data_IF_739638846945
#
_entry.id   IF_739638846945
#
_cell.length_a   1.000
_cell.length_b   1.000
_cell.length_c   1.000
_cell.angle_alpha   90.00
_cell.angle_beta   90.00
_cell.angle_gamma   90.00
#
_symmetry.space_group_name_H-M   'P 1'
#
loop_
_entity.id
_entity.type
_entity.pdbx_description
1 polymer ?
#
# COMPACT_ATOMS: atom_id res chain seq x y z
N UNK A 1 9.94 -22.06 -18.25
CA UNK A 1 9.06 -22.18 -16.81
C UNK A 1 7.79 -23.63 -16.79
N UNK A 2 7.89 -23.53 -15.46
CA UNK A 2 7.47 -24.89 -15.12
C UNK A 2 5.39 -24.59 -15.65
N UNK A 3 5.17 -25.01 -16.28
CA UNK A 3 3.85 -25.55 -16.27
C UNK A 3 2.83 -26.72 -15.67
N UNK A 4 2.34 -25.66 -14.03
CA UNK A 4 1.65 -26.27 -13.48
C UNK A 4 0.11 -25.92 -13.36
N UNK A 5 -0.76 -27.02 -13.03
CA UNK A 5 -2.30 -26.21 -12.77
C UNK A 5 -2.54 -25.84 -11.80
N UNK A 6 -3.77 -25.16 -12.10
CA UNK A 6 -4.28 -24.38 -10.68
C UNK A 6 -4.65 -24.98 -9.73
N UNK A 7 -5.11 -26.49 -10.01
CA UNK A 7 -5.34 -27.53 -8.77
C UNK A 7 -3.97 -27.57 -8.15
N UNK A 8 -3.22 -28.31 -9.04
CA UNK A 8 -1.62 -28.93 -8.58
C UNK A 8 -1.14 -27.82 -7.35
N UNK A 9 -0.96 -26.58 -7.66
CA UNK A 9 -1.10 -25.12 -7.04
C UNK A 9 -1.45 -25.12 -5.92
N UNK A 10 -3.10 -25.20 -5.65
CA UNK A 10 -3.61 -24.93 -4.66
C UNK A 10 -3.68 -26.30 -3.83
N UNK A 11 -3.22 -27.27 -4.39
CA UNK A 11 -3.37 -28.82 -3.07
C UNK A 11 -1.26 -28.64 -2.68
N UNK A 12 -1.00 -27.45 -3.14
CA UNK A 12 0.77 -27.37 -2.67
C UNK A 12 0.45 -26.75 -1.81
N UNK A 13 -0.16 -25.34 -1.96
CA UNK A 13 -0.68 -24.75 -0.54
C UNK A 13 -1.15 -25.00 0.42
N UNK A 14 -2.50 -25.96 -0.09
CA UNK A 14 -3.06 -26.99 1.41
C UNK A 14 -2.51 -27.32 2.03
N UNK A 15 -1.33 -28.97 1.39
CA UNK A 15 -0.89 -29.51 1.78
C UNK A 15 0.96 -28.81 2.59
N UNK A 16 0.91 -27.90 2.33
CA UNK A 16 2.31 -27.26 3.19
C UNK A 16 2.18 -26.94 4.13
N UNK A 17 3.04 -27.45 5.62
CA UNK A 17 2.89 -27.34 6.89
C UNK A 17 2.72 -25.97 7.27
N UNK A 18 1.78 -25.34 7.91
CA UNK A 18 2.38 -23.91 8.31
C UNK A 18 3.73 -24.09 9.08
N UNK A 19 4.71 -22.89 8.45
CA UNK A 19 5.89 -23.11 9.52
C UNK A 19 5.28 -22.04 10.65
N UNK A 20 5.59 -22.56 11.72
CA UNK A 20 5.54 -22.29 13.10
C UNK A 20 5.88 -20.40 12.84
N UNK A 21 4.92 -19.97 13.13
CA UNK A 21 5.16 -18.41 12.78
C UNK A 21 6.47 -17.42 14.37
N UNK A 22 7.21 -17.60 13.94
CA UNK A 22 8.20 -17.01 14.60
C UNK A 22 7.83 -15.37 14.75
N UNK A 23 8.05 -15.06 16.05
CA UNK A 23 7.73 -13.31 15.95
C UNK A 23 9.09 -12.60 15.33
N UNK A 24 8.69 -11.57 14.45
CA UNK A 24 9.72 -10.50 14.05
C UNK A 24 10.27 -9.28 14.99
N UNK A 25 11.20 -8.55 15.46
CA UNK A 25 11.28 -7.38 15.41
C UNK A 25 11.56 -6.62 14.65
N UNK A 26 11.21 -6.57 13.59
CA UNK A 26 10.68 -5.24 12.57
C UNK A 26 9.19 -5.88 11.43
N UNK A 27 8.44 -5.63 11.52
CA UNK A 27 7.00 -6.05 10.95
C UNK A 27 6.84 -5.00 10.17
N UNK A 28 6.10 -5.44 8.74
CA UNK A 28 5.63 -4.04 7.81
C UNK A 28 4.14 -4.72 8.10
N UNK A 29 2.73 -4.04 7.95
CA UNK A 29 1.64 -4.16 7.84
C UNK A 29 1.13 -4.05 6.56
N UNK A 30 0.69 -4.78 5.35
CA UNK A 30 -0.21 -3.87 4.05
C UNK A 30 -1.79 -4.08 4.08
N UNK A 31 -2.48 -3.93 3.25
CA UNK A 31 -3.71 -4.52 2.89
C UNK A 31 -3.54 -5.35 1.94
N UNK A 32 -4.45 -6.23 1.76
CA UNK A 32 -4.10 -7.20 0.70
C UNK A 32 -6.04 -7.42 0.46
N UNK A 33 -6.61 -7.52 -0.41
CA UNK A 33 -7.48 -7.84 -1.42
C UNK A 33 -8.11 -9.07 -2.17
N UNK A 34 -8.56 -10.25 -1.67
CA UNK A 34 -8.84 -11.25 -2.36
C UNK A 34 -9.98 -11.25 -3.40
N UNK A 35 -10.42 -10.37 -2.94
CA UNK A 35 -11.46 -9.61 -5.01
C UNK A 35 -11.77 -8.19 -4.81
N UNK A 36 -11.69 -7.42 -6.26
CA UNK A 36 -12.04 -6.30 -6.44
C UNK A 36 -13.10 -5.53 -5.29
N UNK A 37 -13.29 -5.27 -4.40
CA UNK A 37 -14.25 -4.42 -3.98
C UNK A 37 -15.13 -5.11 -2.88
N UNK A 38 -14.19 -6.50 -2.54
CA UNK A 38 -15.62 -6.84 -1.29
C UNK A 38 -14.66 -7.66 -0.15
N UNK A 39 -13.44 -8.14 -0.25
CA UNK A 39 -12.76 -9.22 0.47
C UNK A 39 -11.44 -7.78 0.83
N UNK A 40 -10.61 -7.82 1.78
CA UNK A 40 -9.67 -6.81 2.23
C UNK A 40 -9.35 -8.15 3.37
N UNK A 41 -8.21 -8.12 3.45
CA UNK A 41 -7.34 -8.91 4.66
C UNK A 41 -5.85 -7.93 5.20
N UNK A 42 -5.56 -8.61 6.29
CA UNK A 42 -4.14 -7.94 6.06
C UNK A 42 -2.78 -8.78 6.21
N UNK A 43 -2.23 -8.23 5.47
CA UNK A 43 -0.53 -9.00 5.84
C UNK A 43 0.18 -8.30 6.64
N UNK A 44 1.10 -9.70 7.17
CA UNK A 44 1.94 -8.81 7.93
C UNK A 44 3.48 -9.69 7.51
N UNK A 45 4.21 -8.30 7.88
CA UNK A 45 5.77 -8.89 6.90
C UNK A 45 6.59 -8.90 8.09
N UNK A 46 7.98 -9.99 7.48
CA UNK A 46 9.06 -9.45 8.33
C UNK A 46 10.14 -8.71 7.72
N UNK A 47 10.31 -7.52 8.05
CA UNK A 47 10.57 -6.70 7.39
C UNK A 47 12.43 -6.93 7.21
N UNK A 48 12.78 -8.10 7.93
CA UNK A 48 14.56 -8.30 8.17
C UNK A 48 14.61 -9.17 6.82
N UNK A 49 13.56 -10.20 6.94
CA UNK A 49 13.97 -11.24 5.79
C UNK A 49 13.01 -11.20 4.60
N UNK A 50 11.85 -10.16 4.77
CA UNK A 50 10.99 -10.05 2.99
C UNK A 50 10.01 -10.83 2.98
N UNK A 51 9.83 -11.62 4.28
CA UNK A 51 9.14 -12.85 4.32
C UNK A 51 7.15 -12.68 4.66
N UNK A 52 5.73 -12.84 4.57
CA UNK A 52 5.60 -12.89 4.70
C UNK A 52 5.25 -13.76 6.15
N UNK A 53 4.83 -13.40 7.19
CA UNK A 53 4.16 -13.88 8.54
C UNK A 53 2.87 -14.45 8.51
N UNK A 54 2.16 -13.45 8.69
CA UNK A 54 0.92 -14.13 8.31
C UNK A 54 -0.19 -13.25 7.87
N UNK A 55 -1.51 -13.91 7.40
CA UNK A 55 -2.80 -13.31 6.55
C UNK A 55 -3.63 -13.38 7.27
N UNK A 56 -4.25 -12.13 8.04
CA UNK A 56 -5.72 -12.10 8.86
C UNK A 56 -6.75 -11.33 8.24
N UNK A 57 -7.59 -12.33 8.14
CA UNK A 57 -8.95 -11.56 7.48
C UNK A 57 -9.52 -10.65 8.07
N UNK A 58 -9.94 -9.76 7.01
CA UNK A 58 -10.71 -8.21 7.31
C UNK A 58 -9.69 -7.32 7.92
N UNK A 59 -9.95 -6.08 8.50
CA UNK A 59 -9.27 -5.14 9.01
C UNK A 59 -9.67 -4.38 10.16
N UNK A 60 -10.15 -5.66 11.11
CA UNK A 60 -10.34 -5.70 12.20
C UNK A 60 -9.11 -5.02 13.05
N UNK A 61 -9.23 -3.85 13.82
CA UNK A 61 -8.44 -3.02 14.92
C UNK A 61 -8.13 -4.66 15.83
N UNK A 62 -9.29 -4.92 16.79
CA UNK A 62 -9.12 -6.41 17.85
C UNK A 62 -8.42 -7.16 17.12
N UNK A 63 -8.29 -8.00 15.88
CA UNK A 63 -7.67 -9.20 15.24
C UNK A 63 -6.39 -8.47 15.44
N UNK A 64 -5.94 -7.61 15.01
CA UNK A 64 -4.17 -7.00 14.67
C UNK A 64 -3.53 -7.06 15.67
N UNK A 65 -4.13 -5.90 17.27
CA UNK A 65 -4.26 -6.05 18.35
C UNK A 65 -3.54 -7.04 18.98
N UNK A 66 -4.85 -8.20 18.68
CA UNK A 66 -4.52 -9.55 19.61
C UNK A 66 -3.37 -10.29 18.46
N UNK A 67 -3.18 -10.28 18.12
CA UNK A 67 -2.15 -10.55 16.77
C UNK A 67 -0.59 -10.37 17.61
N UNK A 68 -0.55 -8.90 17.38
CA UNK A 68 0.45 -8.04 18.27
C UNK A 68 0.67 -8.58 19.24
N UNK A 69 -0.26 -8.67 20.10
CA UNK A 69 0.01 -9.49 22.01
C UNK A 69 0.86 -10.86 21.97
N UNK A 70 0.92 -11.30 21.22
CA UNK A 70 1.32 -12.69 20.69
C UNK A 70 3.06 -12.59 21.04
N UNK A 71 3.65 -11.35 20.19
CA UNK A 71 4.98 -11.09 19.65
C UNK A 71 5.55 -10.22 20.63
N UNK A 72 5.66 -9.59 21.82
CA UNK A 72 6.14 -8.77 22.54
C UNK A 72 7.65 -8.07 21.99
N UNK A 73 8.21 -9.28 21.49
CA UNK A 73 9.86 -9.18 20.67
C UNK A 73 9.11 -7.86 19.59
N UNK A 74 8.41 -7.45 19.48
CA UNK A 74 8.32 -6.68 17.88
C UNK A 74 8.47 -5.26 18.21
N UNK A 75 9.60 -4.66 17.83
CA UNK A 75 10.37 -3.12 17.85
C UNK A 75 9.91 -2.39 17.16
N UNK A 76 9.48 -2.70 16.03
CA UNK A 76 8.92 -1.57 14.67
C UNK A 76 8.00 -2.50 14.22
N UNK A 77 6.86 -1.69 14.10
CA UNK A 77 6.05 -1.69 13.15
C UNK A 77 5.57 -0.22 11.79
N UNK A 78 6.28 -0.93 10.57
CA UNK A 78 6.12 -0.16 9.57
C UNK A 78 4.26 -0.17 8.91
N UNK A 79 3.70 0.71 8.43
CA UNK A 79 2.21 1.19 8.59
C UNK A 79 2.15 2.24 7.64
N UNK A 80 1.03 2.09 6.77
CA UNK A 80 0.25 2.89 5.95
C UNK A 80 -0.31 4.35 6.93
N UNK A 81 -0.86 5.07 6.66
CA UNK A 81 -1.67 6.08 7.66
C UNK A 81 -2.83 5.74 7.85
N UNK A 82 -3.53 4.60 8.04
CA UNK A 82 -4.66 3.96 8.52
C UNK A 82 -4.41 4.29 10.24
N UNK A 83 -5.37 4.57 10.49
CA UNK A 83 -5.89 5.14 12.10
C UNK A 83 -6.69 3.27 12.58
N UNK A 84 -6.75 2.76 12.12
CA UNK A 84 -6.96 1.35 12.79
C UNK A 84 -5.16 0.59 12.82
N UNK A 85 -4.74 0.73 12.09
CA UNK A 85 -3.23 0.25 12.69
C UNK A 85 -2.40 0.71 12.96
N UNK A 86 -2.74 2.08 13.46
CA UNK A 86 -1.93 3.32 14.58
C UNK A 86 -2.29 2.85 15.86
N UNK A 87 -3.85 2.60 15.87
CA UNK A 87 -4.34 2.11 17.14
C UNK A 87 -4.30 0.50 17.47
N UNK A 88 -4.43 -0.37 16.65
CA UNK A 88 -4.26 -1.78 16.74
C UNK A 88 -2.25 -1.87 17.44
N UNK A 89 -1.83 -1.37 16.83
CA UNK A 89 0.01 -1.43 17.31
C UNK A 89 0.27 -0.47 18.69
N UNK A 90 -0.59 0.31 19.07
CA UNK A 90 -0.26 1.10 20.12
C UNK A 90 -1.48 0.16 21.56
N UNK A 91 -2.59 -0.55 20.89
CA UNK A 91 -2.97 -1.50 21.95
C UNK A 91 -2.19 -2.99 22.16
N UNK A 92 -1.48 -3.17 21.13
CA UNK A 92 -1.21 -4.77 20.93
C UNK A 92 0.02 -4.72 21.19
N UNK A 93 0.84 -3.64 20.72
CA UNK A 93 2.33 -3.85 20.97
C UNK A 93 2.78 -2.15 20.95
N UNK A 94 2.26 -1.77 22.48
CA UNK A 94 2.76 -0.77 23.46
C UNK A 94 3.95 -0.21 22.63
N UNK A 95 5.30 -0.98 23.68
CA UNK A 95 6.56 -1.12 23.13
C UNK A 95 7.21 -0.37 21.84
N UNK A 96 6.30 -1.24 20.80
CA UNK A 96 7.36 -0.67 19.55
C UNK A 96 7.07 0.88 19.21
N UNK A 97 7.83 0.81 17.95
CA UNK A 97 7.95 2.11 17.85
C UNK A 97 7.02 2.00 16.16
N UNK A 98 6.21 2.83 15.72
CA UNK A 98 5.56 3.20 14.89
C UNK A 98 6.09 3.76 13.94
N UNK A 99 5.97 3.52 12.37
CA UNK A 99 7.11 4.06 11.89
C UNK A 99 5.83 4.27 10.24
N UNK A 100 5.77 5.02 9.56
CA UNK A 100 5.56 5.38 8.08
C UNK A 100 5.84 4.97 7.37
N UNK A 101 5.05 4.16 6.50
CA UNK A 101 5.40 3.12 5.32
C UNK A 101 5.93 4.18 4.39
N UNK A 102 7.31 3.96 4.29
CA UNK A 102 7.56 5.09 2.53
C UNK A 102 7.12 5.50 1.66
N UNK A 103 6.88 3.95 0.94
CA UNK A 103 5.70 3.62 -0.23
C UNK A 103 5.27 4.66 -0.07
N UNK A 104 3.76 4.65 0.86
CA UNK A 104 2.93 5.08 0.95
C UNK A 104 3.04 6.73 1.19
N UNK A 105 3.79 6.97 1.63
CA UNK A 105 4.27 8.28 1.94
C UNK A 105 4.87 8.98 0.37
N UNK A 106 5.60 8.72 -0.40
CA UNK A 106 5.82 8.87 -1.82
C UNK A 106 4.72 9.15 -2.68
N UNK A 107 3.94 7.68 -2.48
CA UNK A 107 2.80 7.90 -3.24
C UNK A 107 1.70 9.05 -3.05
N UNK A 108 1.21 9.66 -1.73
CA UNK A 108 0.91 10.22 -1.46
C UNK A 108 1.53 12.14 -2.18
N UNK A 109 2.76 11.99 -1.75
CA UNK A 109 3.85 13.37 -2.74
C UNK A 109 3.36 13.27 -3.77
N UNK A 110 3.23 12.24 -4.62
CA UNK A 110 3.12 12.39 -6.09
C UNK A 110 1.40 12.28 -6.35
N UNK A 111 0.58 11.94 -5.82
CA UNK A 111 -0.83 12.22 -5.90
C UNK A 111 -1.33 13.70 -5.67
N UNK A 112 -0.73 14.13 -4.74
CA UNK A 112 -1.16 15.65 -4.29
C UNK A 112 -0.82 16.68 -6.03
N UNK A 113 0.39 16.92 -6.66
CA UNK A 113 0.64 17.65 -7.91
C UNK A 113 -0.35 17.08 -8.93
N UNK A 114 -0.75 15.65 -9.03
CA UNK A 114 -1.95 15.14 -10.12
C UNK A 114 -3.30 15.74 -9.57
N UNK A 115 -3.69 15.84 -8.62
CA UNK A 115 -4.98 16.19 -7.90
C UNK A 115 -5.08 17.90 -7.81
N UNK A 116 -3.73 18.66 -7.75
CA UNK A 116 -3.70 20.02 -8.23
C UNK A 116 -4.14 19.94 -9.62
N UNK A 117 -3.39 19.76 -10.42
CA UNK A 117 -3.41 19.50 -11.74
C UNK A 117 -4.84 19.54 -12.33
N UNK A 118 -5.49 18.61 -12.41
CA UNK A 118 -7.09 18.09 -12.66
C UNK A 118 -7.56 19.36 -11.99
N UNK A 119 -7.80 19.86 -10.99
CA UNK A 119 -8.32 21.08 -10.28
C UNK A 119 -8.33 21.99 -11.38
N UNK A 120 -7.14 22.42 -11.86
CA UNK A 120 -6.87 23.27 -12.81
C UNK A 120 -7.00 23.12 -13.86
N UNK A 121 -7.10 21.65 -14.41
CA UNK A 121 -6.99 21.46 -15.90
C UNK A 121 -8.60 22.59 -17.07
N UNK A 122 -8.94 22.99 -16.45
CA UNK A 122 -10.03 24.01 -17.46
C UNK A 122 -9.32 25.22 -17.55
N UNK A 123 -8.86 25.51 -16.58
CA UNK A 123 -7.57 26.73 -17.18
C UNK A 123 -6.33 26.40 -17.77
N UNK A 124 -5.52 25.71 -17.65
CA UNK A 124 -4.82 24.47 -18.28
C UNK A 124 -4.84 24.80 -19.88
N UNK A 125 -5.93 24.12 -19.50
CA UNK A 125 -6.52 23.73 -21.44
C UNK A 125 -7.10 25.66 -21.89
N UNK A 126 -7.51 26.61 -21.06
CA UNK A 126 -7.80 27.92 -21.75
C UNK A 126 -6.79 28.69 -22.00
N UNK A 127 -5.36 28.26 -21.37
CA UNK A 127 -3.76 28.73 -21.64
C UNK A 127 -3.30 28.26 -23.34
N UNK A 128 -3.07 27.03 -23.11
CA UNK A 128 -2.75 26.46 -24.05
C UNK A 128 -3.49 26.64 -25.33
N UNK A 129 -4.84 26.78 -25.04
CA UNK A 129 -5.68 27.21 -26.41
C UNK A 129 -5.17 28.45 -26.91
N UNK A 130 -5.17 29.39 -25.76
CA UNK A 130 -4.82 30.97 -26.38
C UNK A 130 -3.27 30.88 -27.13
N UNK A 131 -2.26 30.34 -26.60
CA UNK A 131 -1.04 29.80 -26.70
C UNK A 131 -0.92 29.58 -28.15
N UNK A 132 -1.80 28.50 -28.68
CA UNK A 132 -1.75 27.79 -29.77
C UNK A 132 -2.37 28.50 -30.74
N UNK A 133 -3.37 29.61 -30.95
CA UNK A 133 -3.97 30.55 -31.44
C UNK A 133 -2.43 31.47 -31.62
N UNK A 134 -2.21 32.27 -30.96
CA UNK A 134 -1.28 32.97 -31.02
C UNK A 134 0.30 32.67 -31.55
N UNK A 135 0.25 31.40 -32.13
CA UNK A 135 1.84 30.99 -32.72
C UNK A 135 0.76 30.13 -33.88
N UNK A 136 -0.29 30.12 -34.31
CA UNK A 136 -0.59 30.27 -35.15
C UNK A 136 -1.09 31.47 -36.35
N UNK A 137 -0.94 32.85 -35.01
CA UNK A 137 -1.22 34.25 -35.97
C UNK A 137 0.35 34.38 -36.13
N UNK A 138 1.35 33.70 -35.75
CA UNK A 138 2.71 34.25 -35.64
C UNK A 138 3.46 33.71 -37.05
N UNK A 139 2.98 32.58 -36.84
CA UNK A 139 3.03 31.51 -38.33
C UNK A 139 2.68 32.20 -39.59
N UNK A 140 1.17 32.71 -39.78
CA UNK A 140 0.52 33.66 -40.76
C UNK A 140 1.53 34.83 -41.23
N UNK A 141 2.00 35.68 -40.39
CA UNK A 141 2.82 36.40 -40.59
C UNK A 141 4.27 36.77 -40.85
N UNK A 142 5.11 35.23 -40.47
CA UNK A 142 6.24 35.37 -41.11
C UNK A 142 6.21 34.87 -42.19
N UNK A 143 5.20 34.26 -43.02
CA UNK A 143 5.23 34.05 -44.82
C UNK A 143 4.75 35.39 -45.78
N UNK A 144 4.76 36.38 -45.06
CA UNK A 144 4.64 37.95 -46.16
C UNK A 144 5.93 38.61 -45.96
#
# INVERSE_FOLDING_TARGET
>A
GLRCSADTLLRRVINTPETKQSGAPHVGIDEWAWHRGHCCGMLIVNLDTHRPLVLLPGRDQRTLATWFRKYPEIQIVSRDRSGVYATAAREGAPQARQVADRWHLLKNIGDEPERMMYRHMPLIRLVVRELSLKNHLSQKYLCL
#
